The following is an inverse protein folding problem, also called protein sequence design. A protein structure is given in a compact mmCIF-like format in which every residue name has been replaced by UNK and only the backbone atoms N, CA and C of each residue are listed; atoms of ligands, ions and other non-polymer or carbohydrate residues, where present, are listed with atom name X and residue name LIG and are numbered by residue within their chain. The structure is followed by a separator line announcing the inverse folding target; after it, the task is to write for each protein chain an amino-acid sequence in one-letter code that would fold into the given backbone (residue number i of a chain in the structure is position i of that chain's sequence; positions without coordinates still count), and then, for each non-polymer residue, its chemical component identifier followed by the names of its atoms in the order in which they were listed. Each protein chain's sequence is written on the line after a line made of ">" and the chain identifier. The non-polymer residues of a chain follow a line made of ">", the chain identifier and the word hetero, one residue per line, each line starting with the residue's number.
data_IF_539366603073
#
_entry.id   IF_539366603073
#
_cell.length_a   1.000
_cell.length_b   1.000
_cell.length_c   1.000
_cell.angle_alpha   90.00
_cell.angle_beta   90.00
_cell.angle_gamma   90.00
#
_symmetry.space_group_name_H-M   'P 1'
#
loop_
_entity.id
_entity.type
_entity.pdbx_description
1 polymer ?
#
# COMPACT_ATOMS: atom_id res chain seq x y z
N UNK A 1 38.00 -51.83 82.66
CA UNK A 1 37.38 -52.42 81.51
C UNK A 1 36.40 -51.34 80.82
N UNK A 2 37.26 -50.59 79.67
CA UNK A 2 36.57 -50.87 78.36
C UNK A 2 37.55 -49.72 77.55
N UNK A 3 37.78 -50.62 76.43
CA UNK A 3 39.07 -50.66 75.50
C UNK A 3 38.59 -50.04 74.51
N UNK A 4 39.31 -48.95 73.50
CA UNK A 4 39.19 -48.37 72.19
C UNK A 4 39.10 -49.58 71.12
N UNK A 5 38.05 -49.58 69.72
CA UNK A 5 38.88 -50.15 68.82
C UNK A 5 38.14 -49.22 67.55
N UNK A 6 38.28 -48.61 66.79
CA UNK A 6 37.62 -48.41 65.31
C UNK A 6 37.43 -49.50 64.85
N UNK A 7 36.28 -49.13 64.37
CA UNK A 7 36.03 -49.94 62.92
C UNK A 7 35.61 -49.26 61.60
N UNK A 8 36.26 -50.37 60.74
CA UNK A 8 36.48 -49.41 59.38
C UNK A 8 35.58 -49.46 58.58
N UNK A 9 35.35 -48.77 57.15
CA UNK A 9 34.29 -48.60 55.84
C UNK A 9 34.15 -50.40 55.36
N UNK A 10 33.43 -50.80 55.20
CA UNK A 10 32.97 -52.00 54.18
C UNK A 10 31.97 -51.36 53.25
N UNK A 11 32.42 -50.78 52.12
CA UNK A 11 31.72 -50.35 50.78
C UNK A 11 30.59 -51.51 50.59
N UNK A 12 29.13 -51.26 50.69
CA UNK A 12 27.99 -52.19 50.08
C UNK A 12 27.64 -51.72 49.32
N UNK A 13 27.57 -52.33 47.95
CA UNK A 13 27.18 -52.45 46.70
C UNK A 13 25.77 -51.50 46.53
N UNK A 14 25.76 -50.20 45.59
CA UNK A 14 25.18 -49.02 45.56
C UNK A 14 24.34 -49.87 44.37
N UNK A 15 22.95 -49.46 45.15
CA UNK A 15 21.56 -49.74 43.95
C UNK A 15 21.63 -49.15 43.07
N UNK A 16 21.37 -49.66 41.99
CA UNK A 16 21.16 -48.96 40.57
C UNK A 16 19.85 -48.37 40.81
N UNK A 17 19.60 -46.96 39.89
CA UNK A 17 18.21 -46.01 39.97
C UNK A 17 17.41 -47.22 38.72
N UNK A 18 16.39 -47.58 39.66
CA UNK A 18 15.19 -48.18 38.90
C UNK A 18 14.97 -46.98 38.42
N UNK A 19 14.59 -47.12 37.04
CA UNK A 19 13.28 -45.92 36.61
C UNK A 19 12.12 -46.74 36.26
N UNK A 20 11.29 -45.34 36.75
CA UNK A 20 10.23 -46.25 36.92
C UNK A 20 9.06 -45.96 35.60
N UNK A 21 8.37 -46.85 35.45
CA UNK A 21 7.50 -46.96 34.28
C UNK A 21 6.79 -46.02 34.12
N UNK A 22 6.02 -45.42 33.11
CA UNK A 22 5.16 -44.67 33.22
C UNK A 22 3.93 -45.66 33.33
N UNK A 23 2.95 -44.37 34.14
CA UNK A 23 1.60 -45.56 34.22
C UNK A 23 1.11 -44.65 32.69
N UNK A 24 0.01 -45.43 32.21
CA UNK A 24 -0.96 -44.75 31.07
C UNK A 24 -1.69 -44.21 31.51
N UNK A 25 -1.80 -42.65 30.93
CA UNK A 25 -2.66 -41.49 31.42
C UNK A 25 -4.20 -42.18 31.64
N UNK A 26 -5.05 -41.71 32.59
CA UNK A 26 -6.20 -42.18 32.54
C UNK A 26 -6.82 -41.31 31.02
N UNK A 27 -7.79 -42.17 30.66
CA UNK A 27 -8.36 -42.21 29.48
C UNK A 27 -9.30 -40.87 29.98
N UNK A 28 -10.27 -40.26 28.90
CA UNK A 28 -10.55 -39.47 28.98
C UNK A 28 -12.07 -39.70 29.66
N UNK A 29 -12.56 -38.92 31.03
CA UNK A 29 -13.53 -38.99 31.77
C UNK A 29 -15.22 -39.59 31.13
N UNK A 30 -15.81 -40.16 30.96
CA UNK A 30 -17.01 -40.45 30.43
C UNK A 30 -17.73 -38.86 30.22
N UNK A 31 -17.71 -38.42 31.36
CA UNK A 31 -18.70 -37.25 31.48
C UNK A 31 -18.37 -36.42 30.35
N UNK A 32 -16.66 -36.50 29.70
CA UNK A 32 -16.41 -35.10 28.47
C UNK A 32 -17.21 -36.15 27.67
N UNK A 33 -17.47 -37.36 26.98
CA UNK A 33 -17.53 -37.75 25.78
C UNK A 33 -19.20 -37.71 25.86
N UNK A 34 -20.14 -37.46 27.17
CA UNK A 34 -21.60 -37.14 26.93
C UNK A 34 -21.75 -35.65 26.40
N UNK A 35 -21.13 -34.52 26.80
CA UNK A 35 -21.15 -33.21 26.73
C UNK A 35 -20.53 -33.10 24.91
N UNK A 36 -20.07 -33.76 24.24
CA UNK A 36 -20.24 -33.63 23.09
C UNK A 36 -21.40 -34.15 21.76
N UNK A 37 -22.21 -35.05 22.60
CA UNK A 37 -23.54 -35.34 21.53
C UNK A 37 -24.31 -34.52 21.40
N UNK A 38 -24.49 -33.46 20.84
CA UNK A 38 -25.86 -32.55 20.50
C UNK A 38 -26.14 -33.61 19.21
N UNK A 39 -27.85 -34.00 19.52
CA UNK A 39 -28.78 -34.57 18.63
C UNK A 39 -28.57 -33.32 17.46
N UNK A 40 -28.24 -34.38 16.32
CA UNK A 40 -28.94 -33.66 15.11
C UNK A 40 -30.06 -34.45 14.35
N UNK A 41 -31.21 -33.61 14.10
CA UNK A 41 -32.67 -34.42 13.68
C UNK A 41 -32.11 -35.15 12.65
N UNK A 42 -32.12 -36.39 12.45
CA UNK A 42 -32.19 -37.48 11.19
C UNK A 42 -33.24 -36.30 9.87
N UNK A 43 -32.37 -35.90 9.00
CA UNK A 43 -33.49 -35.76 7.87
C UNK A 43 -32.83 -36.60 6.95
N UNK A 44 -33.58 -37.56 6.58
CA UNK A 44 -33.99 -38.49 5.37
C UNK A 44 -34.39 -37.67 4.47
N UNK A 45 -34.14 -37.98 3.18
CA UNK A 45 -34.02 -37.44 1.90
C UNK A 45 -35.52 -37.61 1.39
N UNK A 46 -36.19 -36.51 1.84
CA UNK A 46 -37.60 -35.64 1.45
C UNK A 46 -38.02 -35.67 -0.36
N UNK A 47 -38.25 -36.37 -0.71
CA UNK A 47 -38.76 -36.69 -2.30
C UNK A 47 -39.48 -35.23 -2.34
N UNK A 48 -39.32 -34.02 -3.17
CA UNK A 48 -40.04 -33.44 -3.37
C UNK A 48 -41.31 -33.52 -4.31
N UNK A 49 -42.34 -33.15 -3.79
CA UNK A 49 -43.80 -33.71 -3.82
C UNK A 49 -44.16 -32.19 -5.42
N UNK A 50 -45.01 -33.20 -6.30
CA UNK A 50 -45.73 -32.52 -7.38
C UNK A 50 -45.86 -30.98 -7.14
N UNK A 51 -46.45 -30.16 -8.00
CA UNK A 51 -46.67 -29.03 -7.99
C UNK A 51 -47.26 -28.65 -9.06
N UNK A 52 -48.63 -28.55 -9.34
CA UNK A 52 -49.62 -28.41 -10.36
C UNK A 52 -48.98 -27.07 -11.14
N UNK A 53 -49.12 -27.25 -12.67
CA UNK A 53 -48.81 -25.78 -13.47
C UNK A 53 -49.50 -24.63 -12.89
N UNK A 54 -48.87 -23.54 -13.15
CA UNK A 54 -49.31 -22.14 -12.94
C UNK A 54 -50.58 -22.06 -14.02
N UNK A 55 -51.39 -20.98 -13.85
CA UNK A 55 -52.38 -20.56 -13.96
C UNK A 55 -51.91 -19.56 -15.33
N UNK A 56 -52.42 -19.80 -16.24
CA UNK A 56 -52.54 -19.18 -17.59
C UNK A 56 -52.82 -17.64 -17.87
N UNK A 57 -52.13 -16.84 -17.82
CA UNK A 57 -52.09 -14.50 -17.69
C UNK A 57 -53.50 -14.97 -19.20
N UNK A 58 -54.29 -13.36 -18.65
CA UNK A 58 -55.50 -12.91 -19.51
C UNK A 58 -54.52 -12.36 -21.04
N UNK A 59 -55.01 -12.75 -21.95
CA UNK A 59 -54.87 -11.89 -23.31
C UNK A 59 -54.89 -10.63 -23.52
N UNK A 60 -53.85 -9.89 -24.15
CA UNK A 60 -54.16 -8.84 -24.18
C UNK A 60 -55.06 -8.00 -25.43
N UNK A 61 -55.50 -6.91 -24.82
CA UNK A 61 -56.45 -6.56 -25.76
C UNK A 61 -55.96 -5.98 -26.99
N UNK A 62 -56.57 -5.64 -28.00
CA UNK A 62 -56.51 -5.29 -29.29
C UNK A 62 -57.19 -3.90 -29.56
N UNK A 63 -55.91 -2.94 -30.12
CA UNK A 63 -56.17 -1.73 -30.72
C UNK A 63 -56.67 -1.42 -31.70
N UNK A 64 -58.53 -0.93 -31.86
CA UNK A 64 -58.88 -0.80 -33.17
C UNK A 64 -58.08 0.10 -34.10
N UNK A 65 -58.11 0.22 -35.39
CA UNK A 65 -57.29 1.60 -36.16
C UNK A 65 -58.18 2.75 -36.70
N UNK A 66 -57.24 3.22 -36.83
CA UNK A 66 -58.22 5.15 -36.73
C UNK A 66 -58.66 5.30 -38.12
N UNK A 67 -59.92 5.44 -38.55
CA UNK A 67 -60.69 5.38 -39.70
C UNK A 67 -59.66 6.83 -40.84
N UNK A 68 -59.78 6.82 -42.30
CA UNK A 68 -58.72 7.50 -42.79
C UNK A 68 -59.47 9.07 -43.04
N UNK A 69 -58.39 9.93 -43.32
CA UNK A 69 -58.67 11.42 -42.90
C UNK A 69 -59.90 11.62 -43.72
N UNK A 70 -60.89 12.69 -43.72
CA UNK A 70 -61.79 13.17 -45.21
C UNK A 70 -61.01 14.46 -45.38
N UNK A 71 -60.77 14.60 -46.57
CA UNK A 71 -59.98 15.90 -47.48
C UNK A 71 -60.83 16.83 -47.40
N UNK A 72 -60.69 17.72 -46.21
CA UNK A 72 -61.52 19.27 -46.94
C UNK A 72 -61.41 20.00 -47.79
N UNK A 73 -62.52 20.32 -48.10
CA UNK A 73 -62.31 21.18 -49.80
C UNK A 73 -62.31 22.55 -49.19
N UNK A 74 -61.35 23.50 -50.11
CA UNK A 74 -61.78 25.12 -49.85
C UNK A 74 -60.93 26.14 -49.02
N UNK A 75 -60.31 25.13 -48.19
CA UNK A 75 -59.48 26.53 -47.37
C UNK A 75 -58.08 26.40 -47.69
N UNK A 76 -57.54 27.36 -46.96
CA UNK A 76 -55.86 27.58 -47.15
C UNK A 76 -55.01 26.33 -46.37
N UNK A 77 -54.69 25.88 -46.91
CA UNK A 77 -53.29 24.99 -46.42
C UNK A 77 -52.70 25.46 -45.23
N UNK A 78 -52.34 24.72 -44.05
CA UNK A 78 -51.10 25.30 -43.49
C UNK A 78 -49.36 25.40 -43.68
N UNK A 79 -49.41 26.87 -43.13
CA UNK A 79 -47.46 27.31 -43.79
C UNK A 79 -46.80 26.42 -43.21
N UNK A 80 -47.17 25.43 -42.37
CA UNK A 80 -45.96 24.67 -41.35
C UNK A 80 -46.00 23.36 -42.01
N UNK A 81 -46.92 22.84 -42.50
CA UNK A 81 -47.18 21.33 -42.22
C UNK A 81 -47.82 20.99 -43.87
N UNK A 82 -48.61 22.23 -44.57
CA UNK A 82 -48.92 21.61 -45.62
C UNK A 82 -50.69 21.15 -45.96
N UNK A 83 -50.92 20.54 -44.60
CA UNK A 83 -52.71 20.05 -44.74
C UNK A 83 -53.72 21.37 -44.55
N UNK A 84 -54.21 21.00 -45.74
CA UNK A 84 -55.67 21.78 -45.97
C UNK A 84 -56.15 21.72 -44.92
N UNK A 85 -57.37 22.99 -44.51
CA UNK A 85 -58.14 23.11 -43.65
C UNK A 85 -59.20 23.72 -44.37
N UNK A 86 -60.29 23.27 -43.39
CA UNK A 86 -61.42 23.32 -43.34
C UNK A 86 -61.47 25.34 -43.29
N UNK A 87 -62.48 26.05 -44.16
CA UNK A 87 -62.63 27.49 -44.44
C UNK A 87 -63.18 27.69 -42.27
N UNK A 88 -62.48 29.17 -42.43
CA UNK A 88 -62.98 29.02 -40.87
C UNK A 88 -61.99 28.85 -39.67
N UNK A 89 -61.53 27.81 -39.90
CA UNK A 89 -60.12 27.26 -38.81
C UNK A 89 -59.29 27.95 -38.56
N UNK A 90 -59.04 28.38 -36.88
CA UNK A 90 -58.09 29.24 -36.65
C UNK A 90 -56.95 28.11 -36.26
N UNK A 91 -56.86 27.02 -36.19
CA UNK A 91 -55.33 26.05 -36.26
C UNK A 91 -55.75 25.31 -36.74
N UNK A 92 -53.88 24.42 -37.20
CA UNK A 92 -54.00 23.47 -38.30
C UNK A 92 -54.62 22.01 -37.64
N UNK A 93 -55.49 21.07 -38.30
CA UNK A 93 -56.50 19.79 -37.64
C UNK A 93 -55.31 19.08 -37.74
N UNK A 94 -54.02 19.25 -38.33
CA UNK A 94 -52.82 17.80 -37.66
C UNK A 94 -51.70 18.53 -36.57
N UNK A 95 -51.28 19.64 -36.93
CA UNK A 95 -49.98 19.73 -36.31
C UNK A 95 -50.41 21.21 -35.36
N UNK A 96 -51.56 21.61 -35.14
CA UNK A 96 -52.23 22.92 -34.76
C UNK A 96 -51.48 24.21 -34.65
N UNK A 97 -50.86 24.33 -35.77
CA UNK A 97 -49.97 25.38 -36.39
C UNK A 97 -51.56 26.57 -36.19
N UNK A 98 -51.44 27.61 -36.08
CA UNK A 98 -52.48 28.97 -36.02
C UNK A 98 -52.57 29.34 -37.44
N UNK A 99 -53.50 28.95 -38.16
CA UNK A 99 -54.10 29.17 -39.61
C UNK A 99 -53.80 31.14 -39.68
N UNK A 100 -54.16 31.75 -38.44
CA UNK A 100 -53.46 33.31 -38.57
C UNK A 100 -52.77 33.68 -38.03
N UNK A 101 -51.60 34.56 -38.14
CA UNK A 101 -50.40 35.05 -37.89
C UNK A 101 -51.17 35.87 -36.94
N UNK A 102 -50.75 35.87 -35.57
CA UNK A 102 -51.09 36.80 -34.20
C UNK A 102 -50.08 38.13 -34.33
N UNK A 103 -50.63 39.64 -34.67
CA UNK A 103 -49.60 40.50 -34.25
C UNK A 103 -48.71 40.34 -33.22
N UNK A 104 -47.08 40.43 -33.46
CA UNK A 104 -46.00 40.13 -32.60
C UNK A 104 -46.76 41.30 -31.60
N UNK A 105 -46.73 40.86 -30.24
CA UNK A 105 -47.24 42.02 -28.82
C UNK A 105 -45.50 42.51 -28.42
N UNK A 106 -45.69 43.62 -28.75
CA UNK A 106 -44.65 44.40 -27.54
C UNK A 106 -44.09 43.70 -26.73
N UNK A 107 -43.13 43.75 -26.29
CA UNK A 107 -42.66 42.39 -24.94
C UNK A 107 -42.81 43.38 -23.66
N UNK A 108 -43.63 43.31 -23.08
CA UNK A 108 -43.49 43.29 -21.46
C UNK A 108 -42.84 42.77 -21.11
N UNK A 109 -41.88 43.17 -20.01
CA UNK A 109 -41.18 43.40 -19.60
C UNK A 109 -40.66 41.76 -18.48
N UNK A 110 -39.19 41.23 -17.95
CA UNK A 110 -39.43 40.06 -17.29
C UNK A 110 -40.41 40.12 -16.25
N UNK A 111 -41.71 39.19 -16.42
CA UNK A 111 -42.08 38.53 -15.35
C UNK A 111 -41.48 37.85 -14.33
N UNK A 112 -42.10 37.79 -12.31
CA UNK A 112 -41.24 37.51 -11.41
C UNK A 112 -40.85 36.12 -11.62
N UNK A 113 -39.90 35.71 -11.79
CA UNK A 113 -39.92 34.08 -11.95
C UNK A 113 -38.96 33.97 -13.13
N UNK A 114 -39.16 34.41 -14.24
CA UNK A 114 -37.97 34.46 -14.93
C UNK A 114 -36.79 34.47 -14.99
N UNK A 115 -36.47 33.30 -15.20
CA UNK A 115 -34.88 33.16 -14.76
C UNK A 115 -33.99 33.77 -16.08
N UNK A 116 -32.79 34.89 -15.89
CA UNK A 116 -32.01 34.99 -17.29
C UNK A 116 -31.38 33.94 -18.34
N UNK A 117 -31.97 33.29 -19.06
CA UNK A 117 -31.45 32.51 -20.05
C UNK A 117 -29.45 33.10 -20.16
N UNK A 118 -29.00 32.25 -19.55
CA UNK A 118 -27.63 31.88 -19.17
C UNK A 118 -27.24 32.19 -20.61
N UNK A 119 -26.43 33.03 -21.62
CA UNK A 119 -26.26 33.61 -22.66
C UNK A 119 -25.17 32.13 -23.18
N UNK A 120 -25.16 30.84 -23.23
CA UNK A 120 -24.65 29.99 -23.25
C UNK A 120 -23.49 29.56 -24.56
N UNK A 121 -23.61 30.67 -25.11
CA UNK A 121 -22.45 30.95 -26.22
C UNK A 121 -21.50 31.52 -25.76
N UNK A 122 -21.89 32.72 -24.59
CA UNK A 122 -20.55 33.38 -24.03
C UNK A 122 -19.70 32.07 -23.19
N UNK A 123 -20.68 31.11 -22.45
CA UNK A 123 -19.75 30.65 -21.61
C UNK A 123 -19.04 29.87 -22.55
N UNK A 124 -19.55 29.04 -23.80
CA UNK A 124 -18.89 28.35 -24.62
C UNK A 124 -17.48 28.80 -25.25
N UNK A 125 -17.79 30.54 -25.92
CA UNK A 125 -16.41 30.99 -26.25
C UNK A 125 -15.07 31.33 -24.72
N UNK A 126 -15.57 31.44 -23.47
CA UNK A 126 -14.95 31.66 -22.21
C UNK A 126 -14.04 30.84 -21.85
N UNK A 127 -14.96 29.20 -21.96
CA UNK A 127 -14.13 27.48 -21.82
C UNK A 127 -13.69 27.42 -23.01
N UNK A 128 -13.74 28.01 -24.24
CA UNK A 128 -12.87 28.00 -25.37
C UNK A 128 -11.27 28.15 -24.72
N UNK A 129 -11.62 29.53 -24.88
CA UNK A 129 -10.60 30.70 -24.71
C UNK A 129 -9.61 30.39 -23.33
N UNK A 130 -10.08 29.72 -22.25
CA UNK A 130 -9.66 29.31 -21.04
C UNK A 130 -8.66 27.79 -21.39
N UNK A 131 -9.09 27.18 -22.33
CA UNK A 131 -8.98 26.11 -22.88
C UNK A 131 -7.62 25.61 -23.77
N UNK A 132 -7.99 26.97 -24.75
CA UNK A 132 -6.44 27.46 -25.31
C UNK A 132 -5.52 28.20 -24.62
N UNK A 133 -5.96 29.11 -23.39
CA UNK A 133 -4.68 29.27 -22.65
C UNK A 133 -4.14 28.51 -21.65
N UNK A 134 -4.85 27.38 -21.49
CA UNK A 134 -4.40 26.27 -20.76
C UNK A 134 -3.17 25.49 -21.42
N UNK A 135 -3.88 25.27 -22.84
CA UNK A 135 -3.11 24.32 -24.05
C UNK A 135 -1.52 25.31 -23.97
N UNK A 136 -1.89 26.51 -24.96
CA UNK A 136 -0.72 27.32 -24.79
C UNK A 136 0.35 27.58 -23.07
N UNK A 137 -0.41 27.63 -21.99
CA UNK A 137 0.74 27.50 -21.56
C UNK A 137 1.37 26.03 -20.78
N UNK A 138 0.59 25.05 -21.13
CA UNK A 138 1.33 23.80 -21.56
C UNK A 138 2.56 23.76 -22.44
N UNK A 139 2.07 24.63 -23.66
CA UNK A 139 3.66 24.17 -24.69
C UNK A 139 4.49 24.97 -24.18
N UNK A 140 4.32 26.72 -23.67
CA UNK A 140 5.38 27.53 -23.49
C UNK A 140 5.85 26.90 -22.11
N UNK A 141 4.97 26.31 -21.21
CA UNK A 141 5.39 25.47 -19.92
C UNK A 141 6.60 24.64 -20.58
N UNK A 142 6.50 23.68 -21.21
CA UNK A 142 6.86 22.16 -21.80
C UNK A 142 8.72 22.85 -22.28
N UNK A 143 8.32 23.93 -23.20
CA UNK A 143 9.38 24.57 -24.49
C UNK A 143 10.62 25.69 -22.85
N UNK A 144 9.83 25.78 -22.38
CA UNK A 144 10.66 26.67 -20.84
C UNK A 144 11.22 26.24 -19.78
N UNK A 145 10.12 24.57 -19.68
CA UNK A 145 11.01 24.22 -18.49
C UNK A 145 11.61 22.85 -18.67
N UNK A 146 12.17 23.04 -20.17
CA UNK A 146 13.05 22.01 -20.56
C UNK A 146 13.70 20.55 -19.92
N UNK A 147 14.63 20.01 -19.95
CA UNK A 147 15.47 19.40 -19.24
C UNK A 147 15.36 19.20 -17.45
N UNK A 148 15.67 19.84 -16.59
CA UNK A 148 15.82 19.83 -15.49
C UNK A 148 14.19 20.10 -14.78
N UNK A 149 13.09 20.58 -15.31
CA UNK A 149 11.48 20.63 -14.78
C UNK A 149 11.24 19.22 -15.05
N UNK A 150 11.75 18.30 -16.41
CA UNK A 150 11.26 17.19 -16.52
C UNK A 150 12.28 16.11 -15.54
N UNK A 151 13.09 16.35 -15.49
CA UNK A 151 14.35 16.06 -14.07
C UNK A 151 13.83 15.98 -12.49
N UNK A 152 13.12 16.91 -12.77
CA UNK A 152 13.06 17.27 -11.35
C UNK A 152 11.86 16.48 -10.77
N UNK A 153 10.36 16.32 -11.98
CA UNK A 153 9.56 15.60 -11.69
C UNK A 153 9.56 14.09 -11.84
N UNK A 154 10.66 13.54 -12.95
CA UNK A 154 11.40 12.42 -12.75
C UNK A 154 11.82 11.70 -11.50
N UNK A 155 13.30 12.73 -11.18
CA UNK A 155 13.55 12.68 -9.85
C UNK A 155 12.84 12.18 -8.26
N UNK A 156 11.40 12.63 -8.86
CA UNK A 156 10.33 12.99 -7.69
C UNK A 156 9.60 11.55 -7.61
N UNK A 157 9.46 11.06 -8.83
CA UNK A 157 8.74 9.70 -9.19
C UNK A 157 9.65 8.60 -9.45
N UNK A 158 10.66 8.97 -9.83
CA UNK A 158 11.87 7.70 -9.77
C UNK A 158 11.39 6.59 -8.88
N UNK A 159 11.49 5.51 -9.03
CA UNK A 159 11.39 4.78 -8.30
C UNK A 159 12.84 4.62 -7.10
N UNK A 160 12.65 3.96 -6.11
CA UNK A 160 13.89 4.13 -5.13
C UNK A 160 14.99 2.43 -6.09
N UNK A 161 15.67 2.96 -6.37
CA UNK A 161 16.15 1.33 -6.66
C UNK A 161 16.98 0.71 -5.54
N UNK A 162 16.73 -0.25 -5.33
CA UNK A 162 18.16 -0.89 -4.02
C UNK A 162 19.24 -0.78 -4.66
N UNK A 163 20.39 -0.67 -3.80
CA UNK A 163 21.90 -0.57 -4.25
C UNK A 163 22.25 -1.64 -3.56
N UNK A 164 23.02 -2.56 -4.30
CA UNK A 164 23.88 -3.69 -3.46
C UNK A 164 24.77 -3.55 -3.38
N UNK A 165 26.04 -3.31 -2.16
CA UNK A 165 27.11 -2.99 -2.02
C UNK A 165 27.95 -4.92 -2.75
N UNK A 166 29.07 -4.23 -3.44
CA UNK A 166 29.82 -5.51 -3.95
C UNK A 166 30.82 -6.14 -2.71
N UNK A 167 30.97 -5.74 -1.31
CA UNK A 167 31.49 -6.27 -0.55
C UNK A 167 31.21 -5.11 0.75
N UNK A 168 31.62 -6.41 2.30
CA UNK A 168 31.48 -5.59 3.62
C UNK A 168 32.59 -6.28 4.28
N UNK A 169 32.66 -4.99 5.53
CA UNK A 169 33.79 -5.07 6.17
C UNK A 169 33.29 -4.39 7.34
N UNK A 170 33.91 -4.99 8.22
CA UNK A 170 33.84 -4.19 9.68
C UNK A 170 35.18 -4.35 10.64
N UNK A 171 35.22 -3.24 11.92
CA UNK A 171 36.41 -3.05 12.67
C UNK A 171 36.37 -4.32 13.51
N UNK A 172 35.54 -5.07 13.40
CA UNK A 172 35.69 -6.60 14.35
C UNK A 172 34.02 -7.44 14.17
N UNK A 173 34.11 -8.51 14.01
CA UNK A 173 33.11 -9.18 14.22
C UNK A 173 32.91 -10.42 15.09
N UNK A 174 32.07 -10.53 15.35
CA UNK A 174 31.55 -12.25 16.75
C UNK A 174 31.89 -13.33 14.85
N UNK A 175 32.49 -14.40 15.48
CA UNK A 175 33.09 -15.29 14.86
C UNK A 175 31.86 -15.70 13.37
N UNK A 176 30.25 -16.12 14.15
CA UNK A 176 29.39 -15.92 13.10
C UNK A 176 28.68 -15.22 12.74
N UNK A 177 28.67 -13.67 13.35
CA UNK A 177 28.12 -12.63 12.81
C UNK A 177 28.95 -11.80 11.94
N UNK A 178 29.33 -12.33 10.65
CA UNK A 178 30.20 -11.15 9.67
C UNK A 178 29.72 -10.08 9.49
N UNK A 179 30.58 -9.28 8.92
CA UNK A 179 30.36 -7.98 8.25
C UNK A 179 29.07 -7.95 7.20
N UNK A 180 29.42 -9.44 6.17
CA UNK A 180 28.13 -9.52 4.81
C UNK A 180 27.20 -10.06 5.43
N UNK A 181 26.89 -10.60 6.77
CA UNK A 181 25.38 -10.88 7.18
C UNK A 181 24.64 -9.60 7.04
N UNK A 182 25.22 -8.25 7.66
CA UNK A 182 24.49 -7.13 7.37
C UNK A 182 23.48 -6.73 5.49
N UNK A 183 23.73 -7.26 5.08
CA UNK A 183 23.56 -7.24 3.53
C UNK A 183 22.86 -8.59 2.53
N UNK A 184 22.64 -9.43 3.35
CA UNK A 184 22.61 -10.86 2.74
C UNK A 184 20.77 -11.15 2.43
N UNK A 185 20.10 -9.84 2.41
CA UNK A 185 19.01 -9.82 2.48
C UNK A 185 17.75 -10.61 3.26
N UNK A 186 18.43 -11.43 4.82
CA UNK A 186 17.84 -11.32 5.46
C UNK A 186 17.78 -11.17 6.66
N UNK A 187 16.02 -10.88 7.75
CA UNK A 187 16.52 -10.14 8.65
C UNK A 187 16.52 -10.59 9.93
N UNK A 188 16.61 -11.82 9.77
CA UNK A 188 17.11 -12.81 11.57
C UNK A 188 18.63 -13.37 10.66
N UNK A 189 19.70 -13.11 10.14
CA UNK A 189 20.81 -12.95 10.31
C UNK A 189 21.51 -11.44 11.08
N UNK A 190 22.62 -11.33 11.24
CA UNK A 190 22.79 -9.95 11.52
C UNK A 190 24.20 -10.29 12.18
N UNK A 191 25.05 -8.85 11.68
CA UNK A 191 26.44 -8.26 11.73
C UNK A 191 26.31 -8.05 13.00
N UNK A 192 27.37 -8.73 13.87
CA UNK A 192 27.94 -8.29 15.75
C UNK A 192 29.14 -8.08 15.86
N UNK A 193 29.45 -7.26 16.37
CA UNK A 193 30.30 -6.06 16.76
C UNK A 193 31.59 -6.92 17.83
N UNK A 194 30.87 -8.20 18.25
CA UNK A 194 31.97 -8.79 18.70
C UNK A 194 31.99 -8.38 20.14
N UNK A 195 31.48 -7.63 20.82
CA UNK A 195 32.39 -6.48 21.75
C UNK A 195 31.09 -6.87 22.91
N UNK A 196 30.97 -6.66 23.96
CA UNK A 196 30.52 -6.31 25.13
C UNK A 196 30.10 -4.65 25.35
N UNK A 197 28.75 -4.36 25.73
CA UNK A 197 28.70 -3.02 26.15
C UNK A 197 28.02 -2.10 24.38
N UNK A 198 28.42 -0.91 24.60
CA UNK A 198 28.08 -0.24 23.78
C UNK A 198 28.78 0.13 22.01
N UNK A 199 30.12 -0.84 22.05
CA UNK A 199 30.76 -1.05 21.13
C UNK A 199 30.71 0.65 20.33
N UNK A 200 31.14 1.41 21.31
CA UNK A 200 31.73 2.59 20.58
C UNK A 200 32.59 2.87 19.79
N UNK A 201 32.79 3.14 18.45
CA UNK A 201 33.80 3.20 17.41
C UNK A 201 33.72 1.84 16.78
N UNK A 202 33.10 1.13 16.99
CA UNK A 202 33.15 -0.14 16.21
C UNK A 202 32.44 0.33 14.99
N UNK A 203 32.67 -0.19 13.55
CA UNK A 203 32.16 0.74 12.55
C UNK A 203 31.41 -1.01 11.48
N UNK A 204 31.01 -0.69 10.24
CA UNK A 204 30.25 -1.43 9.78
C UNK A 204 30.04 -0.75 8.45
N UNK A 205 31.15 -1.43 6.97
CA UNK A 205 31.45 -0.94 6.11
C UNK A 205 30.55 -1.75 4.64
N UNK A 206 30.17 -0.51 4.09
CA UNK A 206 29.60 -1.31 2.79
C UNK A 206 30.19 -0.64 1.42
N UNK A 207 30.55 -1.52 0.74
CA UNK A 207 31.56 -1.08 -0.26
C UNK A 207 30.69 -0.86 -1.79
N UNK A 208 31.26 0.10 -2.29
CA UNK A 208 29.99 -0.30 -3.92
C UNK A 208 30.93 -0.41 -4.83
N UNK A 209 30.71 -1.43 -6.08
CA UNK A 209 31.78 -1.70 -7.30
C UNK A 209 31.75 -0.29 -7.91
N UNK A 210 31.02 0.30 -8.06
CA UNK A 210 30.82 1.59 -8.97
C UNK A 210 30.49 2.77 -8.08
N UNK A 211 30.84 3.97 -8.65
CA UNK A 211 29.95 5.06 -7.71
C UNK A 211 28.58 5.59 -7.57
N UNK A 212 27.89 5.15 -7.03
CA UNK A 212 26.56 5.17 -6.67
C UNK A 212 26.08 6.52 -5.97
N UNK A 213 25.11 7.19 -6.72
CA UNK A 213 24.25 7.88 -6.24
C UNK A 213 23.23 7.50 -4.81
N UNK A 214 23.81 7.84 -3.99
CA UNK A 214 22.72 7.44 -2.61
C UNK A 214 21.53 8.27 -2.42
N UNK A 215 20.78 7.98 -2.25
CA UNK A 215 19.51 8.99 -1.54
C UNK A 215 19.07 8.14 -0.46
N UNK A 216 19.00 7.17 0.35
CA UNK A 216 18.85 6.43 1.67
C UNK A 216 19.05 5.55 1.78
N UNK A 217 19.16 5.18 3.44
CA UNK A 217 19.50 3.37 3.91
C UNK A 217 18.44 3.09 4.82
N UNK A 218 17.76 1.66 4.34
CA UNK A 218 17.32 1.30 5.69
C UNK A 218 17.98 0.78 6.71
N UNK A 219 18.04 0.50 8.01
CA UNK A 219 18.67 -0.12 9.16
C UNK A 219 17.84 -0.58 9.57
N UNK A 220 18.01 -2.73 9.95
CA UNK A 220 17.00 -2.96 10.50
C UNK A 220 18.46 -3.59 12.14
N UNK A 221 17.81 -2.46 12.88
CA UNK A 221 19.01 -2.97 14.14
C UNK A 221 18.55 -4.04 15.05
N UNK A 222 19.71 -4.35 15.89
CA UNK A 222 19.57 -5.85 16.67
C UNK A 222 19.79 -6.84 15.51
N UNK A 223 19.32 -8.18 16.14
CA UNK A 223 19.24 -9.69 15.17
C UNK A 223 18.34 -9.58 14.99
N UNK A 224 17.49 -9.14 14.91
CA UNK A 224 16.23 -8.64 13.59
C UNK A 224 15.14 -7.92 13.52
N UNK A 225 14.08 -8.17 12.87
CA UNK A 225 13.27 -7.01 12.76
C UNK A 225 11.95 -6.85 13.78
N UNK A 226 12.32 -8.08 14.36
CA UNK A 226 10.66 -8.71 15.56
C UNK A 226 11.76 -8.60 17.11
N UNK A 227 11.56 -7.80 18.12
CA UNK A 227 12.11 -7.21 19.00
C UNK A 227 12.45 -8.51 20.07
N UNK A 228 10.88 -8.78 19.89
CA UNK A 228 10.69 -10.23 21.00
C UNK A 228 11.02 -11.39 20.82
N UNK A 229 11.30 -11.62 19.49
CA UNK A 229 12.35 -12.76 19.43
C UNK A 229 13.85 -12.63 18.80
N UNK A 230 14.05 -11.60 18.28
CA UNK A 230 15.64 -11.42 18.68
C UNK A 230 16.02 -11.85 19.73
N UNK A 231 17.76 -12.41 19.50
CA UNK A 231 18.70 -12.99 20.40
C UNK A 231 19.07 -12.09 21.51
N UNK A 232 18.46 -10.73 21.75
CA UNK A 232 19.04 -10.29 23.03
C UNK A 232 19.55 -8.94 22.82
N UNK A 233 20.21 -9.25 21.74
CA UNK A 233 21.70 -8.12 21.38
C UNK A 233 21.42 -6.65 21.67
N UNK A 234 22.23 -6.05 22.13
CA UNK A 234 22.15 -4.45 22.10
C UNK A 234 21.81 -3.91 20.59
N UNK A 235 21.37 -2.81 20.42
CA UNK A 235 21.28 -2.23 19.21
C UNK A 235 21.19 -0.46 19.00
N UNK A 236 21.96 -0.32 18.16
CA UNK A 236 22.38 1.19 17.80
C UNK A 236 21.92 2.00 17.92
N UNK A 237 22.12 3.13 18.90
CA UNK A 237 21.06 4.29 19.78
C UNK A 237 21.65 5.97 18.76
N UNK A 238 22.68 5.93 18.62
CA UNK A 238 23.49 6.84 17.88
C UNK A 238 24.68 6.00 16.98
N UNK A 239 24.66 6.66 15.81
CA UNK A 239 25.55 6.18 15.01
C UNK A 239 26.50 7.32 14.17
N UNK A 240 27.38 7.47 13.65
CA UNK A 240 27.54 8.05 12.25
C UNK A 240 27.79 7.44 11.29
N UNK A 241 27.01 7.89 10.20
CA UNK A 241 27.69 7.84 8.67
C UNK A 241 28.32 8.16 8.30
N UNK A 242 29.81 7.89 7.75
CA UNK A 242 30.82 8.34 7.08
C UNK A 242 30.93 7.66 5.83
N UNK A 243 29.96 8.52 4.61
CA UNK A 243 30.02 8.53 3.23
C UNK A 243 31.69 9.07 2.51
N UNK A 244 32.10 7.82 1.68
CA UNK A 244 33.42 8.11 0.63
C UNK A 244 33.00 8.43 -0.43
N UNK A 245 33.14 9.88 -1.61
CA UNK A 245 33.29 9.50 -2.67
C UNK A 245 33.92 9.11 -3.45
N UNK A 246 33.71 9.03 -4.86
CA UNK A 246 34.50 8.56 -6.00
C UNK A 246 36.18 9.73 -6.09
N UNK A 247 35.88 11.11 -5.17
CA UNK A 247 36.75 12.11 -5.24
C UNK A 247 37.51 11.86 -4.36
N UNK A 248 37.37 10.85 -3.01
CA UNK A 248 38.07 11.13 -1.77
C UNK A 248 37.39 11.46 -0.74
N UNK A 249 36.11 12.74 -1.06
CA UNK A 249 35.71 13.59 0.26
C UNK A 249 34.90 12.65 1.10
N UNK A 250 34.79 12.99 2.19
CA UNK A 250 34.08 12.05 3.22
C UNK A 250 33.14 13.24 3.94
N UNK A 251 31.68 12.30 3.64
CA UNK A 251 30.24 13.26 4.30
C UNK A 251 29.94 12.30 5.22
N UNK A 252 30.21 13.12 6.72
CA UNK A 252 29.99 12.95 8.11
C UNK A 252 28.48 13.30 8.25
N UNK A 253 27.80 12.82 8.66
CA UNK A 253 26.63 12.63 9.17
C UNK A 253 26.22 11.88 10.83
N UNK A 254 25.29 12.13 11.60
CA UNK A 254 25.24 11.86 13.01
C UNK A 254 23.74 11.33 12.80
N UNK A 255 23.31 10.56 13.18
CA UNK A 255 21.84 9.55 13.85
C UNK A 255 21.47 9.15 14.60
N UNK A 256 20.45 9.16 14.95
CA UNK A 256 19.68 8.43 16.33
C UNK A 256 18.24 7.90 16.02
N UNK A 257 18.51 6.34 16.43
CA UNK A 257 17.74 5.46 16.25
C UNK A 257 16.87 4.73 17.05
N UNK A 258 15.37 4.43 17.03
CA UNK A 258 14.88 3.71 17.73
C UNK A 258 15.36 2.47 18.43
N UNK A 259 15.16 1.32 19.08
CA UNK A 259 15.66 0.03 19.87
C UNK A 259 15.29 -1.01 18.91
N UNK A 260 14.73 -0.94 17.96
CA UNK A 260 13.93 -2.18 17.04
C UNK A 260 12.96 -1.73 15.49
N UNK A 261 12.58 -2.51 14.65
CA UNK A 261 11.92 -2.09 13.69
C UNK A 261 13.34 -1.45 12.52
N UNK A 262 12.52 -1.81 11.44
CA UNK A 262 13.43 -0.98 10.07
C UNK A 262 13.22 0.16 10.49
N UNK A 263 14.23 1.24 10.43
CA UNK A 263 14.54 2.48 10.47
C UNK A 263 15.03 3.04 8.79
N UNK A 264 14.26 4.45 8.31
CA UNK A 264 14.84 4.84 7.07
C UNK A 264 15.51 6.29 7.95
N UNK A 265 17.19 6.38 6.98
CA UNK A 265 17.79 7.41 7.31
C UNK A 265 17.92 8.07 5.53
N UNK A 266 17.44 9.06 5.40
CA UNK A 266 18.18 10.05 4.69
C UNK A 266 19.91 10.12 4.36
N UNK A 267 20.56 9.69 3.03
CA UNK A 267 21.70 9.55 2.94
C UNK A 267 22.08 10.51 1.06
N UNK A 268 21.38 11.40 0.91
CA UNK A 268 22.19 12.17 -0.01
C UNK A 268 23.39 12.42 -0.80
N UNK A 269 23.93 11.72 -0.74
CA UNK A 269 25.28 11.45 -1.60
C UNK A 269 25.67 10.72 -2.84
N UNK A 270 26.81 11.80 -4.08
CA UNK A 270 26.62 11.36 -5.16
C UNK A 270 27.76 10.47 -5.19
N UNK A 271 27.65 9.78 -6.11
CA UNK A 271 29.36 9.40 -6.70
C UNK A 271 29.89 8.44 -5.01
N UNK A 272 29.23 7.39 -4.67
CA UNK A 272 29.60 7.33 -3.21
C UNK A 272 30.30 6.02 -3.61
N UNK A 273 31.42 5.47 -2.69
CA UNK A 273 31.93 4.67 -3.15
C UNK A 273 32.12 3.44 -1.81
N UNK A 274 32.19 4.19 -0.46
CA UNK A 274 31.93 3.60 0.12
C UNK A 274 30.83 4.12 1.40
N UNK A 275 30.26 3.45 2.43
CA UNK A 275 29.25 3.99 3.47
C UNK A 275 29.68 2.91 4.91
N UNK A 276 30.00 3.65 5.69
CA UNK A 276 30.62 3.62 7.66
C UNK A 276 29.59 3.49 8.38
N UNK A 277 28.80 3.10 8.70
CA UNK A 277 28.17 3.09 10.40
C UNK A 277 29.48 2.85 11.19
N UNK A 278 29.46 3.64 12.00
CA UNK A 278 30.52 4.04 12.97
C UNK A 278 29.28 4.03 14.36
N UNK A 279 29.33 3.05 15.45
CA UNK A 279 28.36 2.85 16.39
C UNK A 279 28.94 3.80 17.49
N UNK A 280 28.13 4.70 18.16
CA UNK A 280 28.68 6.23 18.92
C UNK A 280 27.96 5.75 20.24
N UNK A 281 26.51 4.89 20.70
CA UNK A 281 26.06 4.39 21.91
C UNK A 281 24.83 3.23 21.40
N UNK A 282 24.70 2.73 21.80
CA UNK A 282 23.54 1.56 21.87
C UNK A 282 22.59 1.65 22.59
N UNK A 283 21.60 1.07 22.52
CA UNK A 283 20.82 0.47 23.37
C UNK A 283 20.47 -0.87 23.87
N UNK A 284 20.10 -1.01 25.35
CA UNK A 284 20.48 -2.14 25.83
C UNK A 284 21.61 -2.88 26.01
N UNK A 285 22.51 -2.01 25.80
CA UNK A 285 24.19 -2.34 25.48
C UNK A 285 23.99 -2.60 27.47
N UNK A 286 25.15 -3.90 27.70
CA UNK A 286 25.33 -4.69 28.78
C UNK A 286 26.89 -5.38 28.73
N UNK A 287 27.62 -5.80 30.17
CA UNK A 287 28.54 -6.86 29.73
C UNK A 287 27.83 -7.74 29.23
N UNK A 288 27.26 -8.47 29.25
CA UNK A 288 26.63 -9.94 28.29
C UNK A 288 26.58 -9.73 26.94
N UNK A 289 25.87 -8.43 26.30
CA UNK A 289 25.55 -7.75 24.92
C UNK A 289 26.38 -7.36 23.98
N UNK A 290 26.83 -7.76 22.67
CA UNK A 290 26.90 -6.96 21.61
C UNK A 290 26.47 -6.41 20.94
N UNK A 291 26.44 -5.20 20.26
CA UNK A 291 25.78 -4.03 19.22
C UNK A 291 25.74 -5.27 18.12
N UNK A 292 24.89 -5.50 18.11
CA UNK A 292 23.90 -6.07 16.36
C UNK A 292 23.36 -5.12 15.70
N UNK A 293 23.32 -5.54 14.10
CA UNK A 293 22.68 -4.78 12.82
C UNK A 293 21.94 -5.83 12.24
N UNK A 294 20.91 -6.43 11.94
CA UNK A 294 20.61 -7.32 10.72
C UNK A 294 20.67 -6.85 9.47
N UNK A 295 20.04 -5.68 9.36
CA UNK A 295 20.11 -5.28 7.74
C UNK A 295 20.24 -3.96 7.36
N UNK A 296 21.27 -3.98 6.61
CA UNK A 296 21.46 -2.49 5.83
C UNK A 296 20.79 -2.43 4.50
N UNK A 297 20.10 -1.49 3.89
CA UNK A 297 19.63 -1.49 2.40
C UNK A 297 20.03 -0.17 2.14
N UNK A 298 20.75 0.08 1.14
CA UNK A 298 20.93 1.32 0.04
C UNK A 298 20.03 1.44 -0.85
N UNK A 299 19.72 2.39 -1.07
CA UNK A 299 19.26 2.92 -1.97
C UNK A 299 19.52 4.19 -3.15
N UNK A 300 19.38 4.00 -4.04
CA UNK A 300 19.58 4.83 -5.32
C UNK A 300 18.93 5.67 -6.03
N UNK A 301 19.17 6.95 -7.43
CA UNK A 301 18.58 6.64 -8.17
C UNK A 301 18.11 5.80 -9.01
N UNK A 302 16.79 5.41 -9.33
CA UNK A 302 17.20 4.38 -10.74
C UNK A 302 17.86 4.93 -11.83
N UNK A 303 18.71 4.06 -12.85
CA UNK A 303 19.05 4.59 -13.93
C UNK A 303 17.68 3.68 -14.67
N UNK A 304 17.67 4.89 -15.47
CA UNK A 304 16.78 4.94 -16.87
C UNK A 304 17.35 4.81 -17.94
#
# INVERSE_FOLDING_TARGET
>A
AHEAVASQAATGPTPAPVTPTPAPAPGPSDTVVRALLVPVPESGPSAPAAVLPGRPDAPRPTVRAAEAPVVAQGGAPCGACGTANSPGRHFCRFCATPLVARPATEAEGPYAGQRPRLARDRSRWIVRALATAAVVALLVGGIIGGPPAARAVQDHFADRAPVHPAAWRASHAAPKQGASMAGDGYSNTWWGTGYAGDSAGQYLEALFGEPTDLLAVLITPGSGKNTTRADGQATPRTFDLVVTDSGGETHVSQHRINDGGTQKIELRVRDAVSVRLVVRTAWRADPSRQVAVAELEFFGRSFS
#
